data_IF_675590274827
#
_entry.id   IF_675590274827
#
_cell.length_a   1.000
_cell.length_b   1.000
_cell.length_c   1.000
_cell.angle_alpha   90.00
_cell.angle_beta   90.00
_cell.angle_gamma   90.00
#
_symmetry.space_group_name_H-M   'P 1'
#
loop_
_entity.id
_entity.type
_entity.pdbx_description
1 polymer ?
#
# COMPACT_ATOMS: atom_id res chain seq x y z
N UNK A 1 11.73 15.66 -16.72
CA UNK A 1 11.24 16.62 -15.42
C UNK A 1 12.46 15.94 -14.31
N UNK A 2 12.97 16.38 -13.56
CA UNK A 2 14.09 15.77 -13.05
C UNK A 2 13.44 14.76 -11.80
N UNK A 3 13.70 13.70 -11.14
CA UNK A 3 12.91 13.10 -10.14
C UNK A 3 13.90 12.34 -8.75
N UNK A 4 13.15 11.24 -8.00
CA UNK A 4 13.91 10.89 -6.88
C UNK A 4 12.98 10.14 -6.44
N UNK A 5 13.42 8.83 -6.14
CA UNK A 5 12.60 8.00 -5.28
C UNK A 5 12.87 7.77 -3.46
N UNK A 6 11.49 7.98 -3.26
CA UNK A 6 11.61 7.70 -1.36
C UNK A 6 11.13 6.00 -1.24
N UNK A 7 11.78 5.54 -0.24
CA UNK A 7 10.98 4.52 0.43
C UNK A 7 10.53 4.90 1.79
N UNK A 8 8.85 5.10 1.65
CA UNK A 8 8.01 5.31 2.46
C UNK A 8 7.85 3.70 3.79
N UNK A 9 8.27 4.68 4.55
CA UNK A 9 8.35 3.58 5.64
C UNK A 9 9.14 2.42 6.03
N UNK A 10 10.15 2.85 5.45
CA UNK A 10 11.90 2.07 5.76
C UNK A 10 12.30 3.27 6.45
N UNK A 11 13.11 2.46 7.66
CA UNK A 11 13.89 3.18 8.64
C UNK A 11 15.75 3.25 7.66
N UNK A 12 15.18 3.99 6.51
CA UNK A 12 17.04 3.80 5.96
C UNK A 12 17.87 5.10 6.24
N UNK A 13 19.52 4.20 6.19
CA UNK A 13 20.29 5.57 6.05
C UNK A 13 19.50 7.04 5.82
N UNK A 14 20.24 8.28 6.68
CA UNK A 14 19.81 9.18 5.55
C UNK A 14 20.17 9.57 3.94
N UNK A 15 21.14 9.08 3.99
CA UNK A 15 21.60 9.61 2.60
C UNK A 15 21.26 8.52 1.25
N UNK A 16 20.18 7.65 1.76
CA UNK A 16 19.09 6.75 0.49
C UNK A 16 17.75 7.18 1.32
N UNK A 17 17.41 8.46 1.83
CA UNK A 17 16.10 8.70 1.85
C UNK A 17 15.43 8.95 0.52
N UNK A 18 16.00 9.64 -0.41
CA UNK A 18 15.55 10.30 -1.38
C UNK A 18 15.14 11.21 -1.37
N UNK A 19 15.07 12.35 -0.73
CA UNK A 19 14.61 13.46 -0.59
C UNK A 19 15.25 14.68 -1.21
N UNK A 20 15.31 15.16 -2.56
CA UNK A 20 15.82 15.86 -3.24
C UNK A 20 16.37 17.10 -2.96
N UNK A 21 17.84 18.05 -2.33
CA UNK A 21 18.30 18.92 -2.08
C UNK A 21 18.93 19.02 -0.66
N UNK A 22 17.88 17.77 -0.19
CA UNK A 22 18.31 16.97 1.66
C UNK A 22 19.48 16.21 1.34
N UNK A 23 18.62 14.93 1.11
CA UNK A 23 19.64 13.50 1.13
C UNK A 23 20.23 13.19 -0.34
N UNK A 24 20.11 13.82 -1.26
CA UNK A 24 20.71 13.87 -2.49
C UNK A 24 19.88 15.01 -3.56
N UNK A 25 21.35 15.11 -4.92
CA UNK A 25 21.02 15.86 -6.02
C UNK A 25 19.52 15.13 -6.57
N UNK A 26 18.57 16.03 -7.63
CA UNK A 26 17.32 15.53 -8.22
C UNK A 26 18.18 14.67 -9.03
N UNK A 27 17.90 14.04 -9.28
CA UNK A 27 18.17 12.72 -10.97
C UNK A 27 17.45 13.65 -12.18
N UNK A 28 18.46 13.72 -12.40
CA UNK A 28 18.07 14.78 -14.25
C UNK A 28 17.57 13.93 -15.20
N UNK A 29 16.95 13.92 -16.06
CA UNK A 29 16.72 13.06 -17.73
C UNK A 29 18.14 12.57 -18.17
N UNK A 30 17.67 11.73 -18.20
CA UNK A 30 18.93 10.92 -18.42
C UNK A 30 20.11 9.85 -17.77
N UNK A 31 20.16 10.87 -16.74
CA UNK A 31 20.86 10.16 -15.30
C UNK A 31 20.33 9.08 -14.72
N UNK A 32 21.04 8.57 -13.81
CA UNK A 32 21.22 7.47 -12.94
C UNK A 32 21.13 7.84 -11.59
N UNK A 33 20.88 7.30 -10.47
CA UNK A 33 21.09 7.04 -9.18
C UNK A 33 20.77 5.84 -8.94
N UNK A 34 22.00 5.11 -7.87
CA UNK A 34 21.79 3.96 -7.22
C UNK A 34 21.56 4.39 -5.49
N UNK A 35 20.53 3.64 -5.30
CA UNK A 35 19.77 3.64 -4.08
C UNK A 35 20.27 1.93 -3.21
N UNK A 36 21.04 1.86 -2.32
CA UNK A 36 21.74 0.50 -1.67
C UNK A 36 21.77 0.07 -0.29
N UNK A 37 20.92 -0.08 0.18
CA UNK A 37 20.60 -0.62 1.57
C UNK A 37 20.47 -1.70 1.81
N UNK A 38 20.07 -2.07 3.42
CA UNK A 38 19.58 -3.46 3.99
C UNK A 38 18.29 -2.78 4.29
N UNK A 39 17.45 -3.85 4.03
CA UNK A 39 16.00 -3.51 4.10
C UNK A 39 15.76 -4.16 6.24
N UNK A 40 15.54 -2.78 6.86
CA UNK A 40 15.67 -3.04 8.01
C UNK A 40 14.39 -3.53 8.86
N UNK A 41 12.99 -3.06 8.25
CA UNK A 41 12.23 -4.08 8.74
C UNK A 41 10.91 -4.42 7.91
N UNK A 42 9.97 -5.21 8.79
CA UNK A 42 9.28 -5.94 7.78
C UNK A 42 8.02 -5.25 7.41
N UNK A 43 7.09 -5.93 6.24
CA UNK A 43 5.82 -5.48 6.30
C UNK A 43 5.42 -4.64 5.08
N UNK A 44 3.88 -3.92 5.02
CA UNK A 44 3.46 -3.19 3.88
C UNK A 44 4.10 -1.74 4.08
N UNK A 45 5.16 -1.18 2.69
CA UNK A 45 5.80 -0.19 2.57
C UNK A 45 5.55 0.06 0.78
N UNK A 46 6.06 1.23 0.62
CA UNK A 46 5.52 1.49 -0.33
C UNK A 46 6.73 2.72 -1.19
N UNK A 47 6.94 3.18 -2.13
CA UNK A 47 7.85 4.06 -2.92
C UNK A 47 6.91 4.87 -3.81
N UNK A 48 7.73 6.03 -3.66
CA UNK A 48 6.73 6.80 -4.59
C UNK A 48 7.96 8.19 -4.90
N UNK A 49 8.01 8.95 -6.21
CA UNK A 49 8.75 10.27 -5.83
C UNK A 49 8.36 11.12 -5.26
N UNK A 50 9.67 12.12 -4.99
CA UNK A 50 9.62 12.91 -3.55
C UNK A 50 9.97 14.01 -4.32
N UNK A 51 10.07 14.42 -5.74
CA UNK A 51 10.48 15.43 -6.48
C UNK A 51 9.26 16.24 -7.07
N UNK A 52 8.66 17.30 -6.88
CA UNK A 52 6.91 17.50 -7.64
C UNK A 52 6.16 16.23 -7.69
N UNK A 53 5.91 15.87 -6.14
CA UNK A 53 5.59 14.65 -5.77
C UNK A 53 3.79 14.71 -6.21
N UNK A 54 3.01 15.77 -5.76
CA UNK A 54 2.08 15.90 -6.09
C UNK A 54 1.17 16.04 -7.60
N UNK A 55 1.91 16.28 -8.79
CA UNK A 55 2.03 15.73 -10.23
C UNK A 55 2.66 14.07 -10.35
N UNK A 56 4.06 14.10 -9.65
CA UNK A 56 4.90 12.82 -10.22
C UNK A 56 4.25 11.65 -9.67
N UNK A 57 3.72 11.37 -8.57
CA UNK A 57 3.16 10.55 -7.77
C UNK A 57 1.40 10.41 -8.49
N UNK A 58 0.56 11.67 -8.88
CA UNK A 58 -0.48 11.33 -9.17
C UNK A 58 -0.34 11.17 -11.06
N UNK A 59 0.40 11.27 -11.74
CA UNK A 59 1.26 10.31 -12.62
C UNK A 59 1.23 8.77 -12.65
N UNK A 60 1.30 8.00 -11.35
CA UNK A 60 1.71 6.83 -11.56
C UNK A 60 3.04 6.15 -10.96
N UNK A 61 3.94 7.63 -10.80
CA UNK A 61 5.48 7.58 -10.08
C UNK A 61 5.41 6.97 -8.72
N UNK A 62 4.66 6.03 -8.29
CA UNK A 62 4.50 4.91 -7.27
C UNK A 62 4.69 3.64 -7.25
N UNK A 63 4.90 2.83 -5.91
CA UNK A 63 4.36 1.48 -6.13
C UNK A 63 4.43 0.79 -4.78
N UNK A 64 4.11 -0.53 -4.61
CA UNK A 64 3.79 -1.37 -3.52
C UNK A 64 5.67 -1.97 -2.74
N UNK A 65 5.82 -1.70 -1.88
CA UNK A 65 7.40 -2.16 -1.14
C UNK A 65 7.17 -3.34 -0.13
N UNK A 66 6.89 -4.21 -0.52
CA UNK A 66 6.52 -5.54 0.32
C UNK A 66 8.08 -6.45 0.82
N UNK A 67 7.89 -6.42 2.56
CA UNK A 67 9.26 -6.69 2.88
C UNK A 67 8.29 -7.90 3.81
N UNK A 68 8.68 -9.38 3.07
CA UNK A 68 8.79 -10.31 3.87
C UNK A 68 9.47 -10.50 5.60
N UNK A 69 8.83 -11.15 6.43
CA UNK A 69 8.93 -11.16 8.08
C UNK A 69 10.18 -12.15 7.51
N UNK A 70 11.12 -12.21 8.60
CA UNK A 70 11.98 -13.81 9.20
C UNK A 70 11.56 -14.41 9.85
N UNK A 71 10.51 -14.02 10.77
CA UNK A 71 10.07 -15.29 11.61
C UNK A 71 8.19 -15.12 11.21
N UNK A 72 7.53 -15.49 10.25
CA UNK A 72 6.19 -15.31 10.40
C UNK A 72 5.56 -15.21 11.43
N UNK A 73 4.48 -15.18 11.24
CA UNK A 73 2.94 -15.08 11.85
C UNK A 73 1.97 -15.67 11.21
N UNK A 74 0.66 -15.73 12.30
CA UNK A 74 -0.50 -16.73 12.09
C UNK A 74 -0.77 -15.91 10.58
N UNK A 75 -0.57 -14.44 10.61
CA UNK A 75 -1.35 -13.86 8.80
C UNK A 75 -0.21 -13.82 8.26
N UNK A 76 0.90 -14.66 8.00
CA UNK A 76 1.63 -14.20 6.96
C UNK A 76 1.59 -15.32 5.44
N UNK A 77 0.81 -16.41 6.16
CA UNK A 77 0.46 -17.57 5.23
C UNK A 77 -0.76 -17.56 4.88
N UNK A 78 -1.59 -16.52 4.27
CA UNK A 78 -2.60 -15.96 3.62
C UNK A 78 -3.01 -16.72 2.33
N UNK A 79 -4.22 -17.63 2.28
CA UNK A 79 -4.66 -18.28 0.88
C UNK A 79 -4.35 -17.44 -0.39
N UNK A 80 -5.08 -15.62 -0.24
CA UNK A 80 -4.96 -14.79 -1.08
C UNK A 80 -4.32 -13.85 -0.34
N UNK A 81 -3.83 -12.86 -1.33
CA UNK A 81 -2.91 -12.00 -0.86
C UNK A 81 -3.07 -11.20 -2.02
N UNK A 82 -3.59 -9.83 -1.37
CA UNK A 82 -3.84 -8.55 -2.31
C UNK A 82 -3.68 -7.50 -1.96
N UNK A 83 -3.15 -6.83 -2.50
CA UNK A 83 -2.46 -5.66 -2.58
C UNK A 83 -3.03 -4.57 -3.46
N UNK A 84 -3.15 -3.29 -2.93
CA UNK A 84 -4.06 -1.99 -3.36
C UNK A 84 -3.14 -0.78 -3.00
N UNK A 85 -2.86 -0.69 -4.12
CA UNK A 85 -2.02 1.05 -3.85
C UNK A 85 -3.62 1.68 -4.45
N UNK A 86 -3.59 2.54 -3.47
CA UNK A 86 -4.73 3.71 -3.47
C UNK A 86 -4.11 4.65 -4.68
N UNK A 87 -4.80 5.81 -5.66
CA UNK A 87 -4.49 6.98 -5.90
C UNK A 87 -5.58 7.29 -6.32
N UNK A 88 -5.70 8.99 -6.14
CA UNK A 88 -6.71 9.87 -6.90
C UNK A 88 -5.86 11.14 -7.42
N UNK A 89 -4.86 10.65 -8.33
CA UNK A 89 -4.61 11.33 -9.35
C UNK A 89 -5.20 11.53 -10.57
N UNK A 90 -4.46 11.79 -11.46
CA UNK A 90 -4.88 12.32 -13.13
C UNK A 90 -6.08 11.51 -13.54
N UNK A 91 -6.36 9.95 -13.26
CA UNK A 91 -6.68 9.17 -13.56
C UNK A 91 -7.52 8.88 -12.40
N UNK A 92 -8.22 9.98 -11.56
CA UNK A 92 -9.19 9.52 -10.95
C UNK A 92 -8.79 8.52 -9.54
N UNK A 93 -10.12 7.89 -9.22
CA UNK A 93 -9.39 7.12 -8.01
C UNK A 93 -9.52 5.46 -8.38
N UNK A 94 -7.99 5.03 -8.07
CA UNK A 94 -7.77 3.88 -8.77
C UNK A 94 -7.33 2.88 -7.55
N UNK A 95 -7.11 1.92 -8.06
CA UNK A 95 -6.78 0.39 -7.40
C UNK A 95 -5.40 0.01 -8.49
N UNK A 96 -4.48 -0.06 -7.69
CA UNK A 96 -3.45 -0.05 -8.95
C UNK A 96 -3.45 0.56 -10.25
N UNK A 97 -3.62 1.55 -10.46
CA UNK A 97 -3.74 2.41 -11.16
C UNK A 97 -4.72 2.24 -12.60
N UNK A 98 -6.08 1.22 -12.11
CA UNK A 98 -7.35 0.81 -12.50
C UNK A 98 -8.41 1.63 -11.76
N UNK A 99 -9.82 1.86 -12.40
CA UNK A 99 -10.62 2.53 -12.12
C UNK A 99 -11.77 1.32 -12.13
N UNK A 100 -12.87 1.04 -11.56
CA UNK A 100 -14.12 0.58 -11.91
C UNK A 100 -14.30 0.56 -13.88
N UNK A 101 -15.03 0.07 -14.35
CA UNK A 101 -15.00 -1.80 -14.26
C UNK A 101 -13.96 -2.33 -14.70
N UNK A 102 -12.56 -1.50 -15.38
CA UNK A 102 -11.65 -2.62 -15.23
C UNK A 102 -10.27 -2.91 -13.69
N UNK A 103 -11.29 -2.62 -13.01
CA UNK A 103 -10.41 -3.60 -11.63
C UNK A 103 -10.63 -5.17 -12.00
N UNK A 104 -9.80 -6.04 -11.32
CA UNK A 104 -10.11 -7.15 -10.78
C UNK A 104 -10.80 -7.72 -9.81
N UNK A 105 -11.77 -8.14 -9.87
CA UNK A 105 -12.31 -9.08 -8.61
C UNK A 105 -11.52 -9.68 -7.86
N UNK A 106 -11.51 -9.83 -6.22
CA UNK A 106 -10.88 -10.98 -5.62
C UNK A 106 -11.49 -12.34 -5.55
N UNK A 107 -11.46 -13.27 -5.74
CA UNK A 107 -11.95 -14.42 -5.55
C UNK A 107 -11.14 -15.27 -4.81
N UNK A 108 -11.74 -15.77 -3.74
CA UNK A 108 -11.63 -16.60 -2.76
C UNK A 108 -12.92 -18.23 -2.27
N UNK A 109 -12.18 -19.14 -1.90
CA UNK A 109 -13.23 -20.37 -1.19
C UNK A 109 -13.95 -19.38 -0.25
N UNK A 110 -15.15 -20.38 0.20
CA UNK A 110 -15.66 -20.37 1.77
C UNK A 110 -14.38 -20.91 2.47
N UNK A 111 -14.30 -20.47 3.58
CA UNK A 111 -13.44 -20.81 4.45
C UNK A 111 -11.41 -20.19 4.64
N UNK A 112 -11.15 -19.82 3.14
CA UNK A 112 -10.17 -18.98 2.82
C UNK A 112 -10.29 -17.65 3.72
N UNK A 113 -8.61 -17.28 4.01
CA UNK A 113 -8.44 -15.89 4.75
C UNK A 113 -7.70 -15.36 3.28
N UNK A 114 -7.94 -14.10 3.46
CA UNK A 114 -7.74 -13.37 1.90
C UNK A 114 -6.73 -12.25 3.02
N UNK A 115 -5.52 -11.98 2.43
CA UNK A 115 -5.12 -10.59 3.38
C UNK A 115 -4.97 -9.35 2.53
N UNK A 116 -5.25 -8.35 2.74
CA UNK A 116 -5.41 -7.16 1.55
C UNK A 116 -4.73 -5.88 2.54
N UNK A 117 -3.73 -5.95 1.66
CA UNK A 117 -2.89 -4.49 2.02
C UNK A 117 -3.30 -3.69 1.41
N UNK A 118 -3.52 -1.88 1.87
CA UNK A 118 -4.24 -1.27 1.19
C UNK A 118 -2.97 -0.04 1.33
N UNK A 119 -2.15 0.58 0.35
CA UNK A 119 -1.56 1.38 0.41
C UNK A 119 -1.91 2.75 -0.16
N UNK A 120 -2.13 3.83 0.34
CA UNK A 120 -2.83 5.03 0.29
C UNK A 120 -1.48 6.35 -0.46
N UNK A 121 -1.25 6.18 -1.66
CA UNK A 121 -0.40 7.10 -2.31
C UNK A 121 -1.54 8.36 -3.09
N UNK A 122 -2.89 8.68 -2.75
CA UNK A 122 -3.17 9.67 -3.32
C UNK A 122 -3.15 10.83 -1.93
N UNK A 123 -3.88 12.00 -2.24
CA UNK A 123 -4.18 13.23 -1.54
C UNK A 123 -5.39 13.24 -0.42
N UNK A 124 -5.67 12.06 -0.77
CA UNK A 124 -7.49 12.21 -0.07
C UNK A 124 -7.29 10.93 0.78
N UNK A 125 -8.24 11.14 1.86
CA UNK A 125 -8.82 10.07 2.72
C UNK A 125 -9.65 8.97 2.04
N UNK A 126 -9.28 7.84 1.78
CA UNK A 126 -9.88 6.54 1.55
C UNK A 126 -10.75 5.64 2.19
N UNK A 127 -12.08 6.00 2.51
CA UNK A 127 -13.03 5.05 3.28
C UNK A 127 -12.90 3.49 2.45
N UNK A 128 -12.36 2.82 2.98
CA UNK A 128 -12.61 1.20 2.23
C UNK A 128 -13.33 0.65 3.10
N UNK A 129 -14.48 0.32 1.98
CA UNK A 129 -16.05 -0.67 2.84
C UNK A 129 -15.89 -2.14 2.08
N UNK A 130 -16.07 -2.56 3.04
CA UNK A 130 -16.04 -4.10 2.44
C UNK A 130 -18.02 -4.56 2.88
N UNK A 131 -18.68 -4.94 2.32
CA UNK A 131 -19.95 -5.51 2.16
C UNK A 131 -20.10 -6.71 2.49
N UNK A 132 -20.81 -7.56 3.36
CA UNK A 132 -21.43 -8.93 4.25
C UNK A 132 -20.34 -10.00 4.49
N UNK A 133 -19.11 -8.89 5.13
CA UNK A 133 -18.08 -9.93 5.94
C UNK A 133 -17.21 -8.62 6.81
N UNK A 134 -16.48 -8.95 7.50
CA UNK A 134 -15.36 -7.60 8.50
C UNK A 134 -13.89 -8.10 7.99
N UNK A 135 -13.23 -7.04 8.06
CA UNK A 135 -11.88 -6.69 7.98
C UNK A 135 -11.05 -6.89 9.42
N UNK A 136 -10.07 -7.85 9.57
CA UNK A 136 -9.63 -7.77 11.02
C UNK A 136 -7.94 -6.60 10.97
N UNK A 137 -7.94 -5.50 11.43
CA UNK A 137 -6.77 -4.91 10.72
C UNK A 137 -5.94 -5.84 11.77
N UNK A 138 -4.78 -5.88 11.49
CA UNK A 138 -3.25 -6.93 11.80
C UNK A 138 -2.34 -5.95 11.95
N UNK A 139 -1.81 -4.93 10.66
CA UNK A 139 -1.20 -4.08 11.03
C UNK A 139 -1.40 -2.85 10.30
N UNK A 140 -0.46 -1.60 11.32
CA UNK A 140 -0.08 -0.66 10.42
C UNK A 140 0.93 -0.13 10.11
N UNK A 141 1.67 0.80 9.13
CA UNK A 141 2.32 1.36 8.42
C UNK A 141 3.80 0.27 8.49
N UNK A 142 3.27 -0.90 8.43
CA UNK A 142 4.42 -2.15 8.45
C UNK A 142 4.79 -2.77 10.01
N UNK A 143 4.15 -1.64 10.63
CA UNK A 143 3.95 -2.50 12.56
C UNK A 143 2.83 -3.44 13.30
N UNK A 144 2.95 -4.04 13.71
CA UNK A 144 2.04 -5.33 13.79
C UNK A 144 0.67 -4.59 14.97
N UNK A 145 -0.59 -4.91 14.85
CA UNK A 145 -1.21 -3.83 15.66
C UNK A 145 -1.38 -5.45 17.47
N UNK A 146 -0.93 -4.09 18.38
CA UNK A 146 -0.91 -5.22 19.65
C UNK A 146 -1.65 -6.06 19.96
N UNK A 147 -3.22 -5.73 19.88
CA UNK A 147 -4.16 -6.21 19.73
C UNK A 147 -5.37 -6.03 18.26
N UNK A 148 -5.08 -7.01 17.43
CA UNK A 148 -6.07 -6.94 16.08
C UNK A 148 -7.65 -6.30 16.61
N UNK A 149 -8.33 -5.31 15.59
CA UNK A 149 -9.68 -5.25 16.08
C UNK A 149 -10.31 -5.18 14.65
N UNK A 150 -11.80 -5.00 14.45
CA UNK A 150 -12.56 -5.74 13.39
C UNK A 150 -13.51 -3.84 13.31
N UNK A 151 -13.51 -3.64 11.79
CA UNK A 151 -13.95 -2.94 11.35
C UNK A 151 -15.34 -3.22 9.67
N UNK A 152 -15.75 -2.95 8.97
CA UNK A 152 -16.27 -3.06 8.19
C UNK A 152 -16.05 -1.75 7.02
N UNK A 153 -15.57 -0.84 7.54
CA UNK A 153 -15.14 0.07 6.77
C UNK A 153 -13.96 0.57 7.62
N UNK A 154 -12.58 1.15 6.64
CA UNK A 154 -11.74 1.47 7.18
C UNK A 154 -10.86 3.32 6.80
N UNK A 155 -10.36 3.89 7.26
CA UNK A 155 -10.06 5.40 6.53
C UNK A 155 -8.64 4.87 6.21
N UNK A 156 -8.37 5.23 5.23
CA UNK A 156 -6.64 4.76 4.89
C UNK A 156 -6.28 6.03 4.73
N UNK A 157 -5.75 7.18 5.33
CA UNK A 157 -5.36 8.50 4.98
C UNK A 157 -3.73 8.27 4.36
N UNK A 158 -3.55 9.41 3.42
CA UNK A 158 -2.53 9.47 2.60
C UNK A 158 -1.46 9.23 3.36
N UNK A 159 -0.25 8.58 2.84
CA UNK A 159 0.94 7.76 3.50
C UNK A 159 0.30 6.85 4.32
N UNK A 160 -0.48 6.50 4.55
CA UNK A 160 -1.06 5.09 5.75
C UNK A 160 -1.03 3.65 4.67
N UNK A 161 -0.73 2.69 5.28
CA UNK A 161 -0.31 1.50 5.10
C UNK A 161 -0.98 0.70 6.13
N UNK A 162 -2.61 -0.19 5.51
CA UNK A 162 -2.82 -1.01 6.72
C UNK A 162 -3.30 -2.09 5.82
N UNK A 163 -2.83 -3.56 6.87
CA UNK A 163 -3.09 -4.95 6.19
C UNK A 163 -3.69 -5.70 7.05
N UNK A 164 -4.72 -6.21 6.54
CA UNK A 164 -5.93 -6.68 6.97
C UNK A 164 -6.45 -8.09 6.71
N UNK A 165 -7.18 -8.79 6.83
CA UNK A 165 -7.10 -10.54 7.36
C UNK A 165 -9.02 -10.34 7.41
N UNK A 166 -9.28 -11.17 6.10
CA UNK A 166 -10.68 -11.39 5.97
C UNK A 166 -11.27 -12.38 5.60
N UNK A 167 -11.67 -13.50 6.72
CA UNK A 167 -12.23 -14.37 7.05
C UNK A 167 -13.16 -14.60 5.70
N UNK A 168 -13.41 -15.25 4.49
CA UNK A 168 -14.81 -15.80 4.02
C UNK A 168 -15.39 -16.72 4.31
N UNK A 169 -16.56 -16.38 4.59
CA UNK A 169 -17.30 -16.99 5.69
C UNK A 169 -18.76 -16.75 5.18
N UNK A 170 -18.93 -15.95 4.69
CA UNK A 170 -20.46 -15.71 4.09
C UNK A 170 -20.19 -15.53 2.44
N UNK A 171 -20.66 -17.03 1.83
CA UNK A 171 -20.56 -17.02 0.26
C UNK A 171 -21.55 -15.78 -0.49
N UNK A 172 -21.20 -15.64 -1.04
CA UNK A 172 -21.66 -14.57 -2.49
C UNK A 172 -20.72 -13.88 -3.08
N UNK A 173 -21.28 -12.78 -4.27
CA UNK A 173 -20.39 -11.38 -4.97
C UNK A 173 -21.21 -10.34 -3.99
N UNK A 174 -19.74 -9.56 -3.33
CA UNK A 174 -20.05 -8.54 -2.30
C UNK A 174 -19.09 -7.62 -2.60
N UNK A 175 -20.01 -6.15 -2.66
CA UNK A 175 -19.05 -5.40 -3.07
C UNK A 175 -18.49 -5.02 -2.25
N UNK A 176 -16.88 -4.19 -2.82
CA UNK A 176 -15.89 -3.77 -1.98
C UNK A 176 -15.17 -2.67 -2.44
N UNK A 177 -15.52 -1.25 -2.28
CA UNK A 177 -15.19 -0.17 -2.74
C UNK A 177 -14.84 1.32 -1.22
N UNK A 178 -14.04 2.45 -1.76
CA UNK A 178 -14.06 3.46 -1.42
C UNK A 178 -15.51 4.33 -1.17
N UNK A 179 -15.99 4.06 0.05
CA UNK A 179 -17.07 4.97 0.65
C UNK A 179 -16.89 6.69 0.71
#
# INVERSE_FOLDING_TARGET
>A
ESTVVHFHGLELPNDQDGVPFITQPPIKPGQSYTYEFTVPNSGSHMYHSHHNAAKQVGLGLLGAFIVEPKEPTQYDHPDVDQVFVLNDGVHGYTFNGKSFPATQPIVAKLGQKVRIRFMNEGMMIHPMHLHGMHMTVIDKDGWPQPAPWKCDTLNVAPGERWDVIVDCKNPGTWAFHCH
#
